data_IF_510057171303
#
_entry.id   IF_510057171303
#
_cell.length_a   1.000
_cell.length_b   1.000
_cell.length_c   1.000
_cell.angle_alpha   90.00
_cell.angle_beta   90.00
_cell.angle_gamma   90.00
#
_symmetry.space_group_name_H-M   'P 1'
#
loop_
_entity.id
_entity.type
_entity.pdbx_description
1 polymer ?
#
# COMPACT_ATOMS: atom_id res chain seq x y z
N UNK A 1 12.89 -27.54 2.18
CA UNK A 1 12.78 -26.46 3.61
C UNK A 1 11.78 -25.52 2.13
N UNK A 2 10.96 -25.03 2.19
CA UNK A 2 9.96 -24.69 1.74
C UNK A 2 9.80 -23.02 2.72
N UNK A 3 10.40 -21.74 2.65
CA UNK A 3 9.62 -20.74 3.69
C UNK A 3 8.80 -20.70 3.46
N UNK A 4 7.83 -21.06 4.45
CA UNK A 4 6.42 -20.86 4.31
C UNK A 4 5.95 -20.00 5.37
N UNK A 5 5.49 -18.93 5.02
CA UNK A 5 5.11 -17.73 5.70
C UNK A 5 4.09 -18.25 7.16
N UNK A 6 4.51 -18.25 8.10
CA UNK A 6 3.85 -19.09 9.28
C UNK A 6 2.70 -18.16 9.43
N UNK A 7 1.53 -18.86 10.08
CA UNK A 7 -0.15 -18.42 10.26
C UNK A 7 -0.14 -16.85 10.85
N UNK A 8 0.94 -16.72 11.10
CA UNK A 8 0.61 -15.31 12.23
C UNK A 8 1.18 -14.66 11.05
N UNK A 9 2.90 -14.77 10.81
CA UNK A 9 2.86 -13.54 9.73
C UNK A 9 2.10 -13.69 8.41
N UNK A 10 1.35 -14.82 8.25
CA UNK A 10 0.70 -14.54 6.94
C UNK A 10 -1.01 -13.70 7.46
N UNK A 11 -1.16 -13.75 8.45
CA UNK A 11 -2.42 -13.47 9.42
C UNK A 11 -2.21 -11.71 9.20
N UNK A 12 -1.16 -11.15 9.86
CA UNK A 12 -0.44 -10.02 9.75
C UNK A 12 -0.06 -9.39 8.33
N UNK A 13 0.49 -10.00 7.27
CA UNK A 13 0.55 -9.81 6.15
C UNK A 13 -1.43 -9.11 5.26
N UNK A 14 -2.18 -10.32 5.87
CA UNK A 14 -3.56 -9.59 5.06
C UNK A 14 -4.29 -8.63 5.51
N UNK A 15 -3.80 -8.56 7.23
CA UNK A 15 -4.39 -7.53 7.93
C UNK A 15 -3.74 -6.17 7.29
N UNK A 16 -2.51 -6.05 7.20
CA UNK A 16 -1.94 -5.15 6.80
C UNK A 16 -2.36 -4.60 5.39
N UNK A 17 -2.12 -5.63 4.50
CA UNK A 17 -2.78 -5.37 2.92
C UNK A 17 -4.51 -5.20 3.31
N UNK A 18 -5.50 -5.50 3.67
CA UNK A 18 -6.53 -5.00 4.27
C UNK A 18 -6.92 -3.92 5.24
N UNK A 19 -5.83 -3.25 5.74
CA UNK A 19 -5.56 -1.53 6.54
C UNK A 19 -5.56 -0.63 5.32
N UNK A 20 -6.90 -0.03 5.41
CA UNK A 20 -7.36 1.18 4.49
C UNK A 20 -6.64 1.98 4.20
N UNK A 21 -5.70 2.48 5.60
CA UNK A 21 -4.22 3.22 5.56
C UNK A 21 -3.35 3.21 4.79
N UNK A 22 -2.76 1.98 4.85
CA UNK A 22 -1.77 1.75 4.15
C UNK A 22 -1.77 1.68 2.60
N UNK A 23 -3.09 1.15 2.25
CA UNK A 23 -3.89 0.93 0.64
C UNK A 23 -3.65 2.29 0.01
N UNK A 24 -4.05 3.02 1.07
CA UNK A 24 -3.76 5.15 0.84
C UNK A 24 -2.98 5.54 0.39
N UNK A 25 -2.08 5.43 1.32
CA UNK A 25 -0.69 5.34 1.05
C UNK A 25 0.16 5.02 -0.19
N UNK A 26 -0.25 3.62 -0.17
CA UNK A 26 0.24 2.54 -1.54
C UNK A 26 -0.56 3.52 -2.85
N UNK A 27 -1.55 3.91 -2.82
CA UNK A 27 -2.61 4.48 -4.28
C UNK A 27 -2.12 6.02 -4.31
N UNK A 28 -1.81 6.56 -3.56
CA UNK A 28 -1.10 7.96 -3.44
C UNK A 28 0.25 7.95 -4.05
N UNK A 29 1.29 7.16 -3.57
CA UNK A 29 2.97 7.14 -4.24
C UNK A 29 2.45 6.25 -5.73
N UNK A 30 1.68 5.22 -6.11
CA UNK A 30 1.35 4.96 -7.33
C UNK A 30 1.03 5.68 -8.12
N UNK A 31 -0.17 6.36 -8.11
CA UNK A 31 -0.71 7.92 -8.73
C UNK A 31 0.46 8.70 -9.26
N UNK A 32 1.57 9.21 -7.94
CA UNK A 32 2.50 9.43 -8.52
C UNK A 32 3.60 9.43 -9.61
N UNK A 33 3.23 7.90 -9.95
CA UNK A 33 4.39 6.67 -10.68
C UNK A 33 5.78 6.41 -9.95
N UNK A 34 5.33 6.73 -8.58
CA UNK A 34 6.34 6.15 -7.57
C UNK A 34 5.80 4.50 -7.49
N UNK A 35 6.88 3.58 -7.46
CA UNK A 35 6.87 2.32 -6.54
C UNK A 35 6.60 2.58 -5.09
N UNK A 36 5.33 1.74 -4.50
CA UNK A 36 5.41 1.83 -2.85
C UNK A 36 5.91 0.12 -2.51
N UNK A 37 6.55 0.45 -1.35
CA UNK A 37 7.16 -0.58 -0.12
C UNK A 37 6.49 -1.26 0.48
N UNK A 38 5.99 -2.15 0.78
CA UNK A 38 5.09 -3.23 1.84
C UNK A 38 5.99 -3.47 2.82
N UNK A 39 6.61 -3.10 3.96
CA UNK A 39 7.33 -3.58 4.68
C UNK A 39 6.83 -4.43 5.89
N UNK A 40 7.09 -5.51 6.04
CA UNK A 40 6.39 -6.49 7.32
C UNK A 40 7.45 -6.99 7.80
N UNK A 41 7.79 -7.22 9.44
CA UNK A 41 8.21 -7.28 10.41
C UNK A 41 8.21 -8.78 10.95
N UNK A 42 9.17 -9.52 10.58
CA UNK A 42 8.56 -10.99 11.14
C UNK A 42 10.24 -10.82 11.85
N UNK A 43 9.73 -12.08 12.76
CA UNK A 43 10.71 -12.72 13.27
C UNK A 43 12.74 -13.06 13.19
N UNK A 44 12.46 -13.71 11.62
CA UNK A 44 13.57 -14.21 10.84
C UNK A 44 13.99 -13.18 9.90
N UNK A 45 13.50 -11.29 10.11
CA UNK A 45 14.08 -10.83 9.60
C UNK A 45 12.91 -9.89 8.97
N UNK A 46 13.13 -8.99 7.64
CA UNK A 46 11.57 -8.06 7.38
C UNK A 46 11.26 -8.61 5.91
N UNK A 47 9.63 -8.74 5.65
CA UNK A 47 10.04 -9.38 3.94
C UNK A 47 9.18 -7.56 3.42
N UNK A 48 9.58 -7.13 2.42
CA UNK A 48 9.51 -6.43 1.82
C UNK A 48 9.01 -7.11 0.13
N UNK A 49 7.67 -6.13 0.30
CA UNK A 49 6.80 -6.34 -1.56
C UNK A 49 6.93 -5.13 -2.00
N UNK A 50 7.14 -4.80 -3.22
CA UNK A 50 7.43 -3.33 -3.76
C UNK A 50 6.48 -3.72 -4.83
N UNK A 51 5.15 -2.66 -4.77
CA UNK A 51 4.39 -2.29 -6.37
C UNK A 51 4.69 -1.15 -6.68
N UNK A 52 5.18 -1.40 -8.29
CA UNK A 52 5.39 -0.40 -9.26
C UNK A 52 4.14 -0.46 -10.11
N UNK A 53 3.77 0.59 -10.50
CA UNK A 53 2.91 1.47 -11.45
C UNK A 53 3.21 0.93 -12.80
N UNK A 54 2.30 -0.30 -13.16
CA UNK A 54 2.18 -1.22 -14.53
C UNK A 54 1.72 0.01 -15.81
N UNK A 55 1.01 1.06 -15.45
CA UNK A 55 0.65 2.22 -15.83
C UNK A 55 0.06 3.42 -15.02
N UNK A 56 0.07 4.49 -15.61
CA UNK A 56 0.36 5.72 -14.60
C UNK A 56 -1.54 5.74 -14.00
N UNK A 57 -1.65 5.40 -12.60
CA UNK A 57 -2.76 5.59 -11.96
C UNK A 57 -3.43 6.78 -12.32
N UNK A 58 -4.85 6.53 -13.43
CA UNK A 58 -5.73 7.72 -13.22
C UNK A 58 -6.04 9.01 -11.74
N UNK A 59 -4.85 10.26 -12.10
CA UNK A 59 -5.00 11.22 -10.64
C UNK A 59 -6.99 11.65 -10.30
N UNK A 60 -7.18 11.57 -9.67
CA UNK A 60 -8.24 11.56 -9.30
C UNK A 60 -8.41 13.24 -9.00
N UNK A 61 -9.32 14.22 -9.90
CA UNK A 61 -9.12 15.23 -9.60
C UNK A 61 -9.28 15.46 -7.86
N UNK A 62 -8.43 16.60 -7.55
CA UNK A 62 -8.45 16.90 -6.07
C UNK A 62 -9.29 18.53 -5.81
N UNK A 63 -10.11 18.48 -6.36
CA UNK A 63 -11.11 19.39 -6.45
C UNK A 63 -12.18 19.45 -5.79
N UNK A 64 -11.72 19.12 -4.36
CA UNK A 64 -12.69 19.61 -3.22
C UNK A 64 -12.60 21.14 -3.03
N UNK A 65 -13.07 21.97 -4.25
CA UNK A 65 -13.12 23.69 -3.96
C UNK A 65 -14.02 23.80 -2.88
N UNK A 66 -13.86 24.33 -1.70
CA UNK A 66 -14.79 25.17 -0.53
C UNK A 66 -15.77 25.83 -1.60
N UNK A 67 -16.99 25.76 -1.74
CA UNK A 67 -18.10 26.22 -2.01
C UNK A 67 -18.70 27.59 -1.06
N UNK A 68 -17.47 28.40 -1.58
CA UNK A 68 -17.75 29.67 -1.20
C UNK A 68 -18.90 30.04 -1.46
N UNK A 69 -20.19 30.19 -0.42
CA UNK A 69 -21.39 30.33 -0.21
C UNK A 69 -21.24 31.90 0.11
N UNK A 70 -22.17 32.40 -1.02
CA UNK A 70 -21.69 33.99 -0.99
C UNK A 70 -22.71 34.48 0.81
#
# INVERSE_FOLDING_TARGET
>A
MTPGLDHDTRRRARAWLGDRRSAEAAIRSLRRGQGYAYALPTPDGTWRWTAYPVSALPLLPTDQQPRSHA
#
